data_IF_645083069090
#
_entry.id   IF_645083069090
#
_cell.length_a   1.000
_cell.length_b   1.000
_cell.length_c   1.000
_cell.angle_alpha   90.00
_cell.angle_beta   90.00
_cell.angle_gamma   90.00
#
_symmetry.space_group_name_H-M   'P 1'
#
loop_
_entity.id
_entity.type
_entity.pdbx_description
1 polymer ?
#
# COMPACT_ATOMS: atom_id res chain seq x y z
N UNK A 1 14.79 11.36 9.14
CA UNK A 1 15.45 12.19 7.57
C UNK A 1 14.31 12.37 6.93
N UNK A 2 15.27 13.94 5.96
CA UNK A 2 13.85 14.90 5.39
C UNK A 2 13.81 14.53 4.11
N UNK A 3 12.21 14.43 3.98
CA UNK A 3 12.13 14.11 2.78
C UNK A 3 11.12 14.79 1.82
N UNK A 4 11.08 15.31 0.73
CA UNK A 4 10.31 15.76 -0.18
C UNK A 4 9.64 14.67 -1.11
N UNK A 5 8.13 14.73 -0.98
CA UNK A 5 7.69 13.70 -1.81
C UNK A 5 6.58 14.51 -2.71
N UNK A 6 5.86 13.94 -3.91
CA UNK A 6 5.09 14.91 -4.49
C UNK A 6 4.27 14.15 -5.54
N UNK A 7 3.64 14.35 -6.05
CA UNK A 7 2.63 13.82 -7.21
C UNK A 7 1.72 14.95 -8.24
N UNK A 8 2.21 14.42 -9.60
CA UNK A 8 1.46 15.35 -10.64
C UNK A 8 0.50 14.20 -11.37
N UNK A 9 -0.92 14.34 -11.29
CA UNK A 9 -1.77 13.44 -12.39
C UNK A 9 -2.83 14.63 -13.41
N UNK A 10 -2.93 13.86 -14.24
CA UNK A 10 -3.55 14.75 -15.13
C UNK A 10 -4.43 13.69 -16.05
N UNK A 11 -5.53 13.70 -15.87
CA UNK A 11 -6.40 13.35 -16.20
C UNK A 11 -7.27 14.16 -17.51
N UNK A 12 -7.91 13.34 -19.31
CA UNK A 12 -8.47 14.47 -19.90
C UNK A 12 -10.22 13.35 -19.49
N UNK A 13 -11.22 14.05 -19.33
CA UNK A 13 -12.14 12.75 -18.69
C UNK A 13 -13.40 13.17 -19.60
N UNK A 14 -14.24 12.30 -19.67
CA UNK A 14 -15.40 12.68 -20.87
C UNK A 14 -16.38 12.95 -20.61
N UNK A 15 -16.68 12.63 -19.05
CA UNK A 15 -18.08 12.23 -18.01
C UNK A 15 -17.08 13.16 -16.81
N UNK A 16 -18.25 13.59 -15.89
CA UNK A 16 -17.92 13.84 -14.60
C UNK A 16 -17.82 12.10 -14.32
N UNK A 17 -16.62 12.50 -13.15
CA UNK A 17 -15.97 11.02 -12.38
C UNK A 17 -15.80 11.64 -11.17
N UNK A 18 -16.36 10.41 -10.21
CA UNK A 18 -15.87 10.26 -9.46
C UNK A 18 -14.64 9.49 -8.79
N UNK A 19 -13.81 10.47 -7.86
CA UNK A 19 -12.36 10.08 -7.38
C UNK A 19 -12.50 9.72 -5.56
N UNK A 20 -11.76 8.80 -5.14
CA UNK A 20 -11.17 8.47 -4.10
C UNK A 20 -9.71 7.87 -3.93
N UNK A 21 -9.20 9.28 -3.84
CA UNK A 21 -7.80 9.45 -3.21
C UNK A 21 -6.65 9.15 -2.44
N UNK A 22 -6.18 8.81 -2.07
CA UNK A 22 -4.62 8.32 -0.88
C UNK A 22 -3.34 8.82 -1.43
N UNK A 23 -3.27 10.28 -1.77
CA UNK A 23 -2.44 11.00 -2.16
C UNK A 23 -1.78 12.08 -1.23
N UNK A 24 -1.98 11.79 0.24
CA UNK A 24 -1.58 13.19 0.73
C UNK A 24 -1.18 11.64 2.61
N UNK A 25 0.41 12.14 2.83
CA UNK A 25 0.93 11.63 3.57
C UNK A 25 0.59 11.42 5.12
N UNK A 26 0.36 10.91 6.23
CA UNK A 26 -0.53 11.09 7.26
C UNK A 26 0.80 10.89 8.28
N UNK A 27 0.90 12.20 9.47
CA UNK A 27 1.27 12.53 10.61
C UNK A 27 1.03 10.66 11.14
N UNK A 28 2.56 10.41 11.78
CA UNK A 28 2.57 9.33 12.77
C UNK A 28 3.17 8.82 13.98
N UNK A 29 3.68 8.15 14.13
CA UNK A 29 5.12 7.50 15.26
C UNK A 29 6.32 7.77 14.62
N UNK A 30 6.01 7.35 13.04
CA UNK A 30 7.19 6.88 12.39
C UNK A 30 7.71 8.25 11.57
N UNK A 31 6.69 9.28 11.19
CA UNK A 31 6.81 10.20 10.01
C UNK A 31 5.72 11.70 10.99
N UNK A 32 6.56 12.62 10.37
CA UNK A 32 6.01 13.92 10.53
C UNK A 32 5.83 14.58 9.21
N UNK A 33 4.52 15.37 8.79
CA UNK A 33 4.47 16.19 7.64
C UNK A 33 4.57 17.63 8.34
N UNK A 34 5.45 18.15 7.92
CA UNK A 34 5.65 19.41 8.63
C UNK A 34 5.40 20.50 7.17
N UNK A 35 5.19 20.19 6.03
CA UNK A 35 4.66 21.23 4.86
C UNK A 35 3.52 20.33 4.02
N UNK A 36 2.51 20.93 3.38
CA UNK A 36 1.90 20.24 2.46
C UNK A 36 1.38 21.34 1.99
N UNK A 37 1.37 21.05 0.14
CA UNK A 37 0.68 21.44 -0.58
C UNK A 37 -0.78 20.37 -1.51
N UNK A 38 -1.80 20.85 -1.41
CA UNK A 38 -2.70 19.80 -2.36
C UNK A 38 -3.34 20.63 -3.18
N UNK A 39 -3.80 20.74 -4.47
CA UNK A 39 -4.25 21.65 -5.24
C UNK A 39 -5.33 20.89 -6.39
N UNK A 40 -6.55 21.02 -6.96
CA UNK A 40 -7.03 20.32 -7.90
C UNK A 40 -7.46 21.83 -8.74
N UNK A 41 -7.01 21.08 -9.97
CA UNK A 41 -7.67 22.06 -11.08
C UNK A 41 -8.74 21.78 -12.17
N UNK A 42 -9.68 21.66 -12.32
CA UNK A 42 -10.59 23.15 -12.06
C UNK A 42 -10.56 22.76 -10.67
N UNK A 43 -10.51 23.84 -9.66
CA UNK A 43 -11.04 23.86 -7.91
C UNK A 43 -12.20 23.01 -7.87
N UNK A 44 -12.80 21.97 -7.11
CA UNK A 44 -13.72 21.40 -6.76
C UNK A 44 -13.78 21.40 -5.35
N UNK A 45 -15.16 21.03 -4.71
CA UNK A 45 -15.31 20.17 -3.36
C UNK A 45 -14.64 18.78 -3.07
N UNK A 46 -13.69 19.14 -2.14
CA UNK A 46 -13.11 17.95 -1.55
C UNK A 46 -13.99 17.48 -0.26
N UNK A 47 -13.62 16.33 0.17
CA UNK A 47 -14.30 15.60 1.54
C UNK A 47 -12.97 14.65 1.69
N UNK A 48 -12.96 15.15 3.11
CA UNK A 48 -11.81 14.24 3.02
C UNK A 48 -12.04 13.17 4.79
N UNK A 49 -11.62 12.23 4.66
CA UNK A 49 -12.05 10.91 5.75
C UNK A 49 -11.18 10.18 6.01
N UNK A 50 -10.73 9.35 7.06
CA UNK A 50 -10.28 8.20 7.31
C UNK A 50 -11.07 7.05 7.33
N UNK A 51 -10.30 6.41 6.67
CA UNK A 51 -10.55 4.79 6.28
C UNK A 51 -10.53 3.66 7.19
N UNK A 52 -11.03 2.63 7.02
CA UNK A 52 -10.76 1.53 8.61
C UNK A 52 -9.46 1.30 8.00
N UNK A 53 -8.44 1.57 7.57
CA UNK A 53 -7.09 0.90 7.62
C UNK A 53 -6.29 2.30 8.27
N UNK A 54 -6.48 3.41 8.41
CA UNK A 54 -6.12 4.86 8.97
C UNK A 54 -5.52 5.33 8.02
N UNK A 55 -5.97 5.31 6.41
CA UNK A 55 -5.24 6.14 5.78
C UNK A 55 -6.26 7.28 5.34
N UNK A 56 -5.79 8.49 5.03
CA UNK A 56 -6.40 9.59 4.62
C UNK A 56 -6.65 9.94 3.30
N UNK A 57 -7.99 9.97 3.04
CA UNK A 57 -8.49 9.45 2.23
C UNK A 57 -9.19 10.96 1.82
N UNK A 58 -8.94 11.95 -0.27
CA UNK A 58 -9.88 12.66 -0.05
C UNK A 58 -10.85 11.63 -1.62
N UNK A 59 -12.31 12.30 -1.36
CA UNK A 59 -13.42 12.40 -2.07
C UNK A 59 -13.42 13.39 -2.94
N UNK A 60 -14.07 13.22 -4.22
CA UNK A 60 -14.15 14.54 -5.25
C UNK A 60 -15.20 14.09 -6.25
N UNK A 61 -16.00 14.86 -7.13
CA UNK A 61 -16.15 14.78 -7.98
C UNK A 61 -15.55 15.68 -8.82
N UNK A 62 -14.66 14.97 -9.83
CA UNK A 62 -14.08 15.81 -11.59
C UNK A 62 -15.37 15.76 -12.06
N UNK A 63 -15.08 17.45 -12.94
CA UNK A 63 -15.70 17.46 -13.72
C UNK A 63 -15.53 16.80 -14.99
N UNK A 64 -16.39 16.85 -16.68
CA UNK A 64 -15.43 16.60 -17.78
C UNK A 64 -15.06 17.77 -17.98
N UNK A 65 -13.72 17.13 -19.32
CA UNK A 65 -12.78 18.02 -19.56
C UNK A 65 -11.40 17.81 -18.82
N UNK A 66 -10.41 18.61 -19.07
CA UNK A 66 -8.98 18.47 -18.27
C UNK A 66 -9.20 18.70 -16.78
N UNK A 67 -8.38 17.42 -15.91
CA UNK A 67 -8.36 17.48 -14.36
C UNK A 67 -7.52 16.96 -14.22
N UNK A 68 -6.53 18.41 -13.08
CA UNK A 68 -5.37 17.97 -12.75
C UNK A 68 -5.23 17.85 -11.18
N UNK A 69 -4.31 17.14 -10.62
CA UNK A 69 -4.35 17.14 -8.96
C UNK A 69 -2.73 17.05 -8.98
N UNK A 70 -2.31 18.05 -8.29
CA UNK A 70 -0.91 18.25 -7.68
C UNK A 70 -0.83 17.89 -6.31
N UNK A 71 0.08 17.04 -5.66
CA UNK A 71 0.32 17.60 -4.25
C UNK A 71 1.80 17.40 -4.17
N UNK A 72 2.31 17.62 -3.04
CA UNK A 72 3.79 17.96 -2.38
C UNK A 72 3.75 18.23 -0.88
N UNK A 73 4.66 17.18 0.27
CA UNK A 73 4.81 16.98 1.37
C UNK A 73 6.19 17.07 1.50
N UNK A 74 6.58 17.85 2.61
CA UNK A 74 7.45 17.94 3.31
C UNK A 74 7.88 17.40 4.36
N UNK A 75 8.07 15.93 4.70
CA UNK A 75 8.01 14.84 6.13
C UNK A 75 9.20 14.28 6.64
N UNK A 76 9.39 14.88 7.84
CA UNK A 76 10.51 13.98 8.54
C UNK A 76 10.07 12.63 8.68
N UNK A 77 11.33 11.44 8.25
CA UNK A 77 10.89 10.19 9.14
C UNK A 77 11.65 9.80 9.90
N UNK A 78 11.34 8.40 10.81
CA UNK A 78 12.32 8.54 11.22
C UNK A 78 14.15 7.86 11.05
N UNK A 79 14.94 7.85 11.21
CA UNK A 79 16.86 7.88 10.83
C UNK A 79 16.70 6.04 11.02
N UNK A 80 16.31 5.53 11.60
CA UNK A 80 16.34 4.17 11.85
C UNK A 80 14.58 3.43 11.12
N UNK A 81 15.10 2.32 10.78
CA UNK A 81 14.21 1.23 10.15
C UNK A 81 14.02 0.25 11.32
N UNK A 82 12.78 0.41 11.87
CA UNK A 82 12.77 -0.28 12.90
C UNK A 82 12.22 -1.87 12.75
N UNK A 83 13.65 -2.70 12.74
CA UNK A 83 13.94 -4.00 12.95
C UNK A 83 13.90 -4.64 13.62
N UNK A 84 13.40 -5.75 13.76
CA UNK A 84 13.19 -6.72 15.17
C UNK A 84 13.33 -7.98 14.44
N UNK A 85 14.62 -8.62 14.00
CA UNK A 85 15.19 -9.67 13.92
C UNK A 85 15.06 -10.70 14.77
N UNK A 86 14.45 -11.90 14.44
CA UNK A 86 14.22 -12.78 15.44
C UNK A 86 12.92 -13.01 16.14
N UNK A 87 12.09 -11.96 15.62
CA UNK A 87 11.20 -12.04 16.88
C UNK A 87 10.39 -13.19 16.67
N UNK A 88 9.65 -13.66 17.86
CA UNK A 88 9.04 -14.57 17.71
C UNK A 88 7.60 -14.86 17.37
N UNK A 89 7.08 -16.02 16.48
CA UNK A 89 5.69 -15.97 16.31
C UNK A 89 4.90 -15.33 17.68
N UNK A 90 3.73 -14.42 17.09
CA UNK A 90 3.08 -13.94 18.46
C UNK A 90 1.35 -15.11 17.84
N UNK A 91 0.84 -15.45 19.30
CA UNK A 91 -0.82 -16.27 18.80
C UNK A 91 -1.72 -15.39 18.77
N UNK A 92 -2.72 -15.81 18.56
CA UNK A 92 -3.51 -15.24 18.23
C UNK A 92 -4.35 -14.58 19.24
N UNK A 93 -4.45 -15.05 20.43
CA UNK A 93 -4.77 -14.17 21.75
C UNK A 93 -3.98 -13.44 22.21
N UNK A 94 -2.86 -13.25 21.48
CA UNK A 94 -2.60 -12.00 22.29
C UNK A 94 -2.12 -10.74 20.81
N UNK A 95 -2.46 -10.91 19.69
CA UNK A 95 -2.83 -9.97 18.70
C UNK A 95 -3.75 -8.54 18.89
N UNK A 96 -3.34 -7.72 19.29
CA UNK A 96 -4.39 -6.30 19.09
C UNK A 96 -5.56 -6.11 18.17
N UNK A 97 -6.99 -6.13 18.16
CA UNK A 97 -7.85 -6.52 17.81
C UNK A 97 -8.01 -5.92 16.26
N UNK A 98 -7.69 -4.49 16.43
CA UNK A 98 -7.33 -3.67 14.92
C UNK A 98 -6.04 -4.30 13.95
N UNK A 99 -5.49 -5.56 14.28
CA UNK A 99 -4.85 -6.34 13.16
C UNK A 99 -5.55 -7.44 13.07
N UNK A 100 -6.94 -8.08 13.73
CA UNK A 100 -7.02 -9.17 12.91
C UNK A 100 -7.75 -9.17 11.92
N UNK A 101 -8.20 -7.88 11.49
CA UNK A 101 -8.39 -7.98 9.74
C UNK A 101 -7.58 -8.24 9.01
N UNK A 102 -6.45 -8.02 8.83
CA UNK A 102 -5.27 -8.76 8.26
C UNK A 102 -4.63 -9.84 8.37
N UNK A 103 -5.82 -10.64 9.13
CA UNK A 103 -5.34 -12.17 9.15
C UNK A 103 -6.20 -12.48 7.99
N UNK A 104 -7.14 -11.91 7.29
CA UNK A 104 -8.48 -12.05 6.61
C UNK A 104 -8.12 -12.29 4.94
N UNK A 105 -7.85 -13.33 4.22
CA UNK A 105 -8.31 -12.78 2.19
C UNK A 105 -9.18 -11.94 2.30
N UNK A 106 -8.52 -10.92 1.00
CA UNK A 106 -8.66 -10.52 0.55
C UNK A 106 -9.20 -10.74 -1.07
N UNK A 107 -10.03 -9.96 -1.71
CA UNK A 107 -9.82 -10.01 -3.17
C UNK A 107 -8.84 -9.97 -4.58
N UNK A 108 -7.70 -8.89 -3.60
CA UNK A 108 -6.24 -9.33 -4.35
C UNK A 108 -5.40 -10.10 -3.64
N UNK A 109 -5.26 -10.66 -2.51
CA UNK A 109 -4.45 -10.71 -1.63
C UNK A 109 -5.28 -12.13 -1.16
N UNK A 110 -5.73 -13.52 -1.75
CA UNK A 110 -6.22 -14.73 -1.51
C UNK A 110 -5.24 -15.77 -0.92
N UNK A 111 -4.77 -15.20 0.31
CA UNK A 111 -3.70 -15.63 1.31
C UNK A 111 -4.30 -16.80 1.46
N UNK A 112 -5.64 -17.37 1.67
CA UNK A 112 -5.86 -18.89 2.01
C UNK A 112 -5.74 -19.81 0.85
N UNK A 113 -5.09 -19.28 -0.40
CA UNK A 113 -5.03 -20.09 -1.43
C UNK A 113 -3.65 -20.33 -1.62
N UNK A 114 -2.55 -19.70 -0.64
CA UNK A 114 -1.24 -19.55 -0.44
C UNK A 114 -0.71 -20.75 0.42
N UNK A 115 -1.40 -21.43 1.63
CA UNK A 115 -1.08 -22.07 2.47
C UNK A 115 0.26 -23.33 2.10
N UNK A 116 -0.32 -24.02 0.64
CA UNK A 116 0.47 -25.00 1.04
C UNK A 116 2.15 -24.43 0.18
N UNK A 117 2.10 -23.24 -0.24
CA UNK A 117 3.17 -22.61 -1.50
C UNK A 117 3.79 -21.82 0.19
N UNK A 118 3.36 -21.45 0.82
CA UNK A 118 3.91 -20.57 2.13
C UNK A 118 4.47 -21.60 2.81
N UNK A 119 4.15 -22.95 3.08
CA UNK A 119 4.88 -23.73 4.04
C UNK A 119 6.05 -24.19 3.21
N UNK A 120 5.65 -24.71 2.15
CA UNK A 120 7.22 -24.95 1.41
C UNK A 120 8.13 -23.92 1.15
N UNK A 121 7.63 -22.42 1.04
CA UNK A 121 8.97 -21.71 1.24
C UNK A 121 9.29 -21.34 2.28
N UNK A 122 8.60 -21.76 3.57
CA UNK A 122 9.24 -21.57 4.76
C UNK A 122 9.78 -22.74 5.58
N UNK A 123 9.55 -23.98 4.92
CA UNK A 123 9.98 -24.89 5.31
C UNK A 123 10.32 -24.95 6.73
N UNK A 124 12.10 -25.18 7.49
CA UNK A 124 12.05 -25.18 8.57
C UNK A 124 12.66 -24.01 9.30
N UNK A 125 12.17 -23.51 9.05
CA UNK A 125 12.45 -21.63 9.42
C UNK A 125 11.44 -21.57 10.45
N UNK A 126 12.54 -21.07 11.92
CA UNK A 126 11.85 -20.67 12.91
C UNK A 126 10.24 -20.05 12.59
N UNK A 127 9.62 -20.07 13.38
CA UNK A 127 8.13 -19.60 13.70
C UNK A 127 8.34 -17.80 13.74
N UNK A 128 7.74 -17.03 12.95
CA UNK A 128 8.18 -15.48 13.36
C UNK A 128 8.30 -14.95 12.15
N UNK A 129 9.85 -14.01 12.87
CA UNK A 129 10.18 -13.03 12.09
C UNK A 129 10.90 -13.83 10.88
N UNK A 130 11.56 -15.11 10.77
CA UNK A 130 12.38 -15.78 9.95
C UNK A 130 11.47 -16.29 9.14
N UNK A 131 10.47 -16.78 8.84
CA UNK A 131 9.10 -17.21 8.17
C UNK A 131 8.62 -15.71 7.31
N UNK A 132 8.85 -15.02 7.88
CA UNK A 132 8.50 -13.80 7.06
C UNK A 132 9.96 -12.78 6.11
N UNK A 133 11.21 -13.73 6.88
CA UNK A 133 12.23 -13.36 6.10
C UNK A 133 12.12 -14.25 4.75
N UNK A 134 11.85 -15.50 4.79
CA UNK A 134 12.08 -16.42 3.58
C UNK A 134 11.13 -16.61 2.91
N UNK A 135 10.05 -15.39 3.06
CA UNK A 135 8.66 -15.55 2.28
C UNK A 135 9.58 -13.96 1.21
N UNK A 136 9.79 -13.09 1.99
CA UNK A 136 10.38 -12.02 1.49
C UNK A 136 11.50 -12.39 0.28
N UNK A 137 12.24 -12.98 0.44
CA UNK A 137 13.61 -13.18 -0.22
C UNK A 137 12.67 -14.27 -1.55
N UNK A 138 11.92 -15.13 -0.99
CA UNK A 138 11.19 -16.19 -2.02
C UNK A 138 10.61 -14.99 -3.17
N UNK A 139 9.55 -14.61 -2.82
CA UNK A 139 9.36 -13.00 -3.92
C UNK A 139 10.42 -12.51 -4.35
N UNK A 140 11.39 -11.44 -4.01
CA UNK A 140 12.27 -10.98 -4.60
C UNK A 140 13.19 -11.79 -5.58
N UNK A 141 13.05 -13.40 -5.20
CA UNK A 141 14.08 -14.16 -6.55
C UNK A 141 12.82 -14.82 -7.54
N UNK A 142 11.28 -15.04 -7.21
CA UNK A 142 10.60 -15.42 -8.03
C UNK A 142 9.27 -14.10 -8.69
N UNK A 143 9.46 -13.17 -8.51
CA UNK A 143 8.64 -12.44 -8.88
C UNK A 143 9.45 -11.33 -9.45
N UNK A 144 8.79 -10.37 -10.46
CA UNK A 144 9.67 -9.68 -11.10
C UNK A 144 8.64 -8.18 -11.57
N UNK A 145 9.17 -7.24 -10.72
CA UNK A 145 9.15 -5.99 -11.04
C UNK A 145 8.66 -5.47 -12.38
N UNK A 146 7.43 -5.16 -13.28
CA UNK A 146 7.33 -4.79 -14.73
C UNK A 146 6.21 -4.02 -14.51
N UNK A 147 6.57 -2.32 -14.65
CA UNK A 147 5.70 -1.83 -14.71
C UNK A 147 4.46 -1.49 -15.90
N UNK A 148 4.93 -2.51 -16.91
CA UNK A 148 4.27 -2.93 -18.50
C UNK A 148 3.53 -3.94 -17.92
N UNK A 149 3.57 -5.13 -17.22
CA UNK A 149 3.14 -6.58 -17.18
C UNK A 149 1.55 -6.93 -17.46
N UNK A 150 0.43 -5.58 -16.71
CA UNK A 150 -0.51 -5.23 -16.60
C UNK A 150 -0.82 -3.80 -17.21
N UNK A 151 -2.42 -3.26 -17.79
CA UNK A 151 -2.65 -2.46 -17.41
C UNK A 151 -4.29 -2.88 -16.44
N UNK A 152 -4.43 -3.98 -15.72
CA UNK A 152 -5.57 -4.03 -15.02
C UNK A 152 -4.65 -4.57 -13.37
N UNK A 153 -5.54 -3.88 -12.58
CA UNK A 153 -4.72 -5.01 -11.13
C UNK A 153 -5.26 -6.77 -11.64
N UNK A 154 -4.07 -7.05 -11.01
CA UNK A 154 -4.34 -8.55 -10.71
C UNK A 154 -4.31 -8.91 -8.97
N UNK A 155 -5.03 -10.32 -8.78
CA UNK A 155 -4.68 -10.65 -7.77
C UNK A 155 -3.18 -11.01 -7.38
N UNK A 156 -3.03 -11.68 -6.39
CA UNK A 156 -1.70 -12.35 -5.76
C UNK A 156 -1.83 -13.62 -6.23
N UNK A 157 -3.05 -14.31 -6.77
CA UNK A 157 -2.61 -15.66 -7.66
C UNK A 157 -2.30 -15.12 -9.09
N UNK A 158 -2.65 -14.26 -9.55
CA UNK A 158 -2.48 -14.13 -10.44
C UNK A 158 -1.03 -13.47 -10.95
N UNK A 159 -0.19 -12.63 -10.27
CA UNK A 159 0.88 -12.55 -10.06
C UNK A 159 2.11 -13.72 -10.10
N UNK A 160 1.58 -14.41 -9.08
CA UNK A 160 2.47 -15.18 -8.69
C UNK A 160 2.04 -16.27 -10.27
N UNK A 161 1.57 -16.50 -10.99
CA UNK A 161 1.03 -17.47 -11.96
C UNK A 161 2.47 -16.89 -13.35
N UNK A 162 2.23 -15.69 -13.51
CA UNK A 162 2.72 -14.77 -14.25
C UNK A 162 4.13 -14.44 -14.12
N UNK A 163 4.85 -14.56 -12.61
CA UNK A 163 5.73 -14.07 -12.02
C UNK A 163 6.57 -12.83 -12.34
N UNK A 164 5.42 -11.73 -12.55
CA UNK A 164 5.70 -10.46 -12.46
C UNK A 164 4.58 -10.26 -12.28
N UNK A 165 4.31 -8.41 -11.57
CA UNK A 165 3.43 -7.75 -11.58
C UNK A 165 3.76 -6.03 -10.92
N UNK A 166 3.00 -5.17 -10.90
CA UNK A 166 3.21 -3.70 -10.55
C UNK A 166 3.15 -3.32 -8.88
N UNK A 167 3.25 -2.60 -9.10
CA UNK A 167 2.72 -1.79 -7.72
C UNK A 167 1.67 -2.40 -6.53
#
# INVERSE_FOLDING_TARGET
MWLRTGCIMTFELSIETPFILMLRPRSGVEQWVSRESYTVKPSVPVVEFTDNYGNLCQRLIAPSGDFSIHTSSDILTAEDIDVCVGAPFENIEYLPDNVLTYLLPTRYCESDRFVDLARDIVGDAKPGYDQVSEIVLWIQQHIRFNSNSTHFQLSAVEVNQQREGVC
#
